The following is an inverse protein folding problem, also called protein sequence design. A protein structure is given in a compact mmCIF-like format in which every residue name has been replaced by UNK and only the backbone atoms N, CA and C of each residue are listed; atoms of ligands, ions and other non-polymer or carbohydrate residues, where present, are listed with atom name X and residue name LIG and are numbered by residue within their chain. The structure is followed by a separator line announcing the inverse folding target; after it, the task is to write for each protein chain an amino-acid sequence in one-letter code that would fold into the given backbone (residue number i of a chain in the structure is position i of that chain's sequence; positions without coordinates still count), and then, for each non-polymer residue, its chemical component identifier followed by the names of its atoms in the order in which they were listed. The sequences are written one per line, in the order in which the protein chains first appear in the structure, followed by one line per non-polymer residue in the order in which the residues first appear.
data_IF_532399440452
#
_entry.id   IF_532399440452
#
_cell.length_a   1.000
_cell.length_b   1.000
_cell.length_c   1.000
_cell.angle_alpha   90.00
_cell.angle_beta   90.00
_cell.angle_gamma   90.00
#
_symmetry.space_group_name_H-M   'P 1'
#
loop_
_entity.id
_entity.type
_entity.pdbx_description
1 polymer ?
#
# COMPACT_ATOMS: atom_id res chain seq x y z
N UNK A 1 -16.53 0.76 21.68
CA UNK A 1 -15.22 1.37 20.96
C UNK A 1 -14.28 0.44 20.61
N UNK A 2 -13.73 -0.35 22.08
CA UNK A 2 -12.66 -1.37 21.96
C UNK A 2 -13.00 -2.50 20.13
N UNK A 3 -13.62 -2.88 20.15
CA UNK A 3 -13.87 -4.27 19.14
C UNK A 3 -13.27 -4.09 17.73
N UNK A 4 -13.61 -2.98 17.02
CA UNK A 4 -13.22 -2.60 15.67
C UNK A 4 -12.07 -2.48 15.83
N UNK A 5 -11.17 -1.90 16.74
CA UNK A 5 -9.47 -1.81 16.78
C UNK A 5 -8.96 -3.33 16.92
N UNK A 6 -9.67 -4.57 17.50
CA UNK A 6 -9.28 -5.45 18.03
C UNK A 6 -8.89 -5.80 16.99
N UNK A 7 -10.25 -6.07 15.76
CA UNK A 7 -10.34 -6.42 14.57
C UNK A 7 -9.00 -6.88 13.39
N UNK A 8 -8.77 -4.67 13.73
CA UNK A 8 -7.90 -4.28 12.86
C UNK A 8 -6.35 -5.14 13.52
N UNK A 9 -5.86 -5.23 14.74
CA UNK A 9 -4.87 -5.12 15.04
C UNK A 9 -4.63 -6.83 14.26
N UNK A 10 -5.90 -7.98 14.84
CA UNK A 10 -5.32 -9.00 14.69
C UNK A 10 -5.43 -9.09 13.05
N UNK A 11 -6.00 -8.80 12.22
CA UNK A 11 -6.19 -9.15 10.87
C UNK A 11 -4.66 -8.46 10.47
N UNK A 12 -4.14 -6.92 10.91
CA UNK A 12 -2.85 -6.56 10.52
C UNK A 12 -1.81 -7.62 10.67
N UNK A 13 -2.14 -8.35 12.09
CA UNK A 13 -0.69 -9.36 12.37
C UNK A 13 -1.08 -10.56 11.82
N UNK A 14 -2.09 -10.95 11.33
CA UNK A 14 -2.01 -12.08 10.11
C UNK A 14 -1.51 -11.90 9.27
N UNK A 15 -1.65 -10.59 8.54
CA UNK A 15 -1.02 -10.15 6.95
C UNK A 15 0.57 -9.94 7.10
N UNK A 16 1.06 -10.01 8.39
CA UNK A 16 2.21 -9.82 8.66
C UNK A 16 3.24 -11.07 8.41
N UNK A 17 2.51 -12.11 9.68
CA UNK A 17 3.46 -13.69 9.65
C UNK A 17 2.89 -14.20 8.00
N UNK A 18 1.64 -14.07 7.67
CA UNK A 18 1.98 -14.59 6.13
C UNK A 18 3.26 -13.82 5.07
N UNK A 19 3.37 -12.68 5.47
CA UNK A 19 4.56 -11.50 4.39
C UNK A 19 5.47 -12.59 4.61
N UNK A 20 5.95 -12.68 5.98
CA UNK A 20 7.14 -12.97 6.57
C UNK A 20 7.20 -15.08 6.26
N UNK A 21 6.05 -15.24 6.33
CA UNK A 21 6.36 -16.80 5.99
C UNK A 21 6.85 -16.62 4.23
N UNK A 22 6.04 -16.42 3.30
CA UNK A 22 6.51 -15.90 2.35
C UNK A 22 7.90 -15.15 2.35
N UNK A 23 8.36 -14.94 2.78
CA UNK A 23 9.71 -14.52 2.59
C UNK A 23 10.67 -15.52 2.84
N UNK A 24 10.25 -16.46 3.89
CA UNK A 24 11.40 -17.19 4.66
C UNK A 24 10.77 -18.78 3.73
N UNK A 25 9.91 -18.91 2.91
CA UNK A 25 9.61 -19.95 2.22
C UNK A 25 10.39 -19.41 0.39
N UNK A 26 10.89 -18.29 0.19
CA UNK A 26 11.47 -17.47 -0.84
C UNK A 26 10.46 -17.41 -2.11
N UNK A 27 9.35 -17.44 -1.98
CA UNK A 27 8.02 -16.72 -2.95
C UNK A 27 7.89 -15.27 -2.29
N UNK A 28 9.13 -14.49 -1.99
CA UNK A 28 9.02 -13.09 -2.35
C UNK A 28 9.66 -12.47 -3.61
N UNK A 29 9.63 -13.46 -4.21
CA UNK A 29 9.94 -13.12 -6.08
C UNK A 29 8.45 -12.11 -6.67
N UNK A 30 8.78 -11.21 -7.51
CA UNK A 30 7.82 -10.36 -8.21
C UNK A 30 6.21 -11.11 -8.26
N UNK A 31 6.99 -12.15 -9.34
CA UNK A 31 5.05 -12.52 -9.31
C UNK A 31 4.10 -13.34 -8.30
N UNK A 32 5.11 -13.47 -7.13
CA UNK A 32 3.60 -13.49 -6.08
C UNK A 32 3.63 -12.46 -5.29
N UNK A 33 4.27 -11.31 -5.62
CA UNK A 33 3.78 -9.59 -4.94
C UNK A 33 2.69 -9.68 -5.19
N UNK A 34 2.05 -9.65 -6.57
CA UNK A 34 0.68 -9.31 -6.67
C UNK A 34 -0.40 -10.34 -5.85
N UNK A 35 0.11 -11.53 -5.45
CA UNK A 35 -1.25 -12.32 -4.73
C UNK A 35 -1.15 -12.11 -3.16
N UNK A 36 0.38 -11.24 -2.46
CA UNK A 36 0.38 -10.75 -1.75
C UNK A 36 -0.66 -9.35 -1.43
N UNK A 37 -0.48 -8.64 -2.71
CA UNK A 37 -1.13 -7.13 -2.37
C UNK A 37 -2.49 -7.85 -2.69
N UNK A 38 -3.42 -8.18 -3.54
CA UNK A 38 -4.72 -8.89 -3.59
C UNK A 38 -5.16 -9.89 -2.07
N UNK A 39 -4.27 -10.16 -1.30
CA UNK A 39 -4.53 -11.03 -0.24
C UNK A 39 -4.70 -9.49 1.25
N UNK A 40 -3.94 -8.81 0.82
CA UNK A 40 -3.71 -7.28 1.89
C UNK A 40 -5.26 -6.42 1.76
N UNK A 41 -5.45 -6.49 0.78
CA UNK A 41 -6.67 -6.04 -0.35
C UNK A 41 -7.58 -6.69 0.79
N UNK A 42 -7.76 -7.96 0.38
CA UNK A 42 -8.98 -8.78 0.62
C UNK A 42 -8.72 -9.07 2.69
N UNK A 43 -8.13 -8.81 3.10
CA UNK A 43 -8.02 -8.82 4.69
C UNK A 43 -8.26 -7.27 5.20
N UNK A 44 -8.07 -6.36 4.47
CA UNK A 44 -8.03 -4.82 4.84
C UNK A 44 -9.58 -4.94 4.22
N UNK A 45 -10.57 -5.35 3.47
CA UNK A 45 -12.14 -5.61 3.19
C UNK A 45 -12.60 -6.05 4.77
N UNK A 46 -12.12 -7.55 4.72
CA UNK A 46 -12.72 -7.98 5.85
C UNK A 46 -12.47 -7.24 7.21
N UNK A 47 -11.56 -6.71 7.20
CA UNK A 47 -11.20 -5.53 8.14
C UNK A 47 -12.24 -4.80 8.68
N UNK A 48 -12.54 -4.03 7.46
CA UNK A 48 -13.50 -3.14 7.57
C UNK A 48 -15.34 -3.61 7.78
N UNK A 49 -15.24 -4.87 7.22
CA UNK A 49 -16.51 -5.66 7.21
C UNK A 49 -16.61 -6.17 8.50
N UNK A 50 -16.11 -6.46 9.37
CA UNK A 50 -16.29 -7.14 10.39
C UNK A 50 -16.11 -6.35 11.69
N UNK A 51 -15.41 -4.89 11.51
CA UNK A 51 -15.49 -4.03 12.08
C UNK A 51 -17.20 -3.07 12.14
N UNK A 52 -17.91 -3.14 10.73
CA UNK A 52 -19.03 -2.84 10.78
C UNK A 52 -20.37 -3.36 11.08
N UNK A 53 -20.10 -4.78 10.80
CA UNK A 53 -20.75 -6.15 11.36
C UNK A 53 -20.92 -5.87 12.81
N UNK A 54 -19.98 -6.35 13.74
CA UNK A 54 -19.99 -6.19 15.06
C UNK A 54 -20.55 -5.22 15.42
N UNK A 55 -19.94 -4.00 15.35
CA UNK A 55 -20.69 -2.63 16.05
C UNK A 55 -22.11 -2.22 15.76
N UNK A 56 -22.61 -2.95 14.25
CA UNK A 56 -24.18 -3.31 13.93
C UNK A 56 -25.07 -4.25 14.89
N UNK A 57 -24.39 -5.19 15.18
CA UNK A 57 -24.67 -5.93 15.86
C UNK A 57 -25.22 -5.95 17.25
N UNK A 58 -24.15 -4.90 17.72
CA UNK A 58 -24.12 -4.18 19.15
C UNK A 58 -24.97 -3.08 19.66
N UNK A 59 -25.49 -2.28 18.51
CA UNK A 59 -26.34 -1.26 18.11
C UNK A 59 -26.71 -1.15 17.21
N UNK A 60 -27.88 -2.18 16.83
CA UNK A 60 -28.87 -1.76 15.32
C UNK A 60 -29.77 -0.01 15.30
N UNK A 61 -29.89 0.32 15.75
CA UNK A 61 -30.53 1.62 15.70
C UNK A 61 -29.04 2.74 14.63
N UNK A 62 -28.02 2.34 15.14
CA UNK A 62 -26.85 3.37 14.21
C UNK A 62 -26.98 3.70 13.06
N UNK A 63 -26.92 5.34 12.83
CA UNK A 63 -27.39 5.71 11.26
C UNK A 63 -25.71 5.58 10.44
N UNK A 64 -26.04 5.58 9.15
CA UNK A 64 -25.12 5.11 8.18
C UNK A 64 -23.90 5.76 8.54
N UNK A 65 -23.61 7.20 8.80
CA UNK A 65 -22.48 7.84 9.41
C UNK A 65 -21.54 6.56 10.58
N UNK A 66 -22.30 6.31 11.68
CA UNK A 66 -21.98 5.45 12.47
C UNK A 66 -21.38 4.47 12.29
N UNK A 67 -22.12 3.80 11.06
CA UNK A 67 -20.95 2.16 10.69
C UNK A 67 -20.12 2.79 9.77
N UNK A 68 -19.90 3.48 8.66
CA UNK A 68 -18.85 4.09 8.42
C UNK A 68 -17.64 4.29 9.00
N UNK A 69 -17.85 5.20 10.34
CA UNK A 69 -16.93 5.39 11.16
C UNK A 69 -15.89 4.23 11.84
N UNK A 70 -17.29 3.33 11.90
CA UNK A 70 -16.55 1.83 12.41
C UNK A 70 -15.91 1.35 11.83
N UNK A 71 -16.07 1.24 10.00
CA UNK A 71 -15.56 0.76 9.33
C UNK A 71 -14.17 1.26 9.17
N UNK A 72 -14.16 2.93 9.18
CA UNK A 72 -12.83 3.59 8.99
C UNK A 72 -11.91 3.07 10.31
N UNK A 73 -12.21 2.94 11.74
CA UNK A 73 -11.70 3.12 12.86
C UNK A 73 -11.17 1.37 13.06
N UNK A 74 -11.28 0.40 12.35
CA UNK A 74 -10.92 -0.69 12.32
C UNK A 74 -10.12 -0.91 11.04
N UNK A 75 -10.29 -0.24 9.65
CA UNK A 75 -9.37 -0.15 8.78
C UNK A 75 -8.26 0.85 8.78
N UNK A 76 -8.26 1.51 9.28
CA UNK A 76 -7.01 2.93 10.09
C UNK A 76 -5.99 2.24 10.98
N UNK A 77 -6.79 0.91 11.82
CA UNK A 77 -5.65 0.79 12.73
C UNK A 77 -5.05 -0.51 12.17
N UNK A 78 -5.67 -1.52 11.09
CA UNK A 78 -5.05 -1.94 10.05
C UNK A 78 -4.22 -1.60 9.14
N UNK A 79 -4.31 -0.27 8.53
CA UNK A 79 -3.49 0.42 7.50
C UNK A 79 -2.12 0.61 8.10
N UNK A 80 -1.84 1.56 9.44
CA UNK A 80 -0.90 1.77 10.13
C UNK A 80 -0.20 0.85 10.10
N UNK A 81 -0.64 0.17 11.52
CA UNK A 81 0.33 -1.55 11.34
C UNK A 81 1.05 -1.85 10.32
N UNK A 82 0.03 -2.33 9.51
CA UNK A 82 0.54 -2.71 7.80
C UNK A 82 1.95 -1.63 7.45
N UNK A 83 1.43 -0.55 7.33
CA UNK A 83 2.38 0.49 6.41
C UNK A 83 3.49 0.45 7.39
N UNK A 84 3.45 0.84 8.60
CA UNK A 84 4.91 0.44 9.49
C UNK A 84 5.68 -0.94 9.33
N UNK A 85 4.44 -2.20 9.55
CA UNK A 85 5.76 -2.73 9.04
C UNK A 85 6.24 -3.03 7.83
N UNK A 86 5.88 -2.86 6.63
CA UNK A 86 6.51 -2.91 5.57
C UNK A 86 8.01 -1.79 5.48
N UNK A 87 7.72 -0.94 5.94
CA UNK A 87 8.67 -0.11 6.42
C UNK A 87 10.58 -0.70 7.34
N UNK A 88 9.46 -1.60 8.51
CA UNK A 88 10.68 -2.49 8.66
C UNK A 88 11.13 -3.67 8.30
N UNK A 89 10.06 -3.97 7.21
CA UNK A 89 10.11 -5.17 6.60
C UNK A 89 11.15 -4.99 5.46
N UNK A 90 11.17 -3.83 4.68
CA UNK A 90 11.97 -3.74 3.77
C UNK A 90 13.22 -2.83 4.28
N UNK A 91 13.43 -2.41 5.36
CA UNK A 91 14.21 -1.66 5.99
C UNK A 91 15.09 -2.64 6.64
N UNK A 92 15.22 -3.99 6.84
CA UNK A 92 15.76 -4.49 7.77
C UNK A 92 15.65 -6.02 7.85
N UNK A 93 14.49 -6.45 6.95
CA UNK A 93 14.01 -7.94 6.70
C UNK A 93 15.01 -8.06 5.10
N UNK A 94 14.11 -7.45 4.18
CA UNK A 94 14.28 -7.58 2.73
C UNK A 94 15.01 -6.61 1.89
N UNK A 95 15.93 -5.85 2.70
CA UNK A 95 16.25 -4.52 2.13
C UNK A 95 16.81 -4.85 0.31
N UNK A 96 17.51 -6.23 0.34
CA UNK A 96 17.59 -6.79 -0.93
C UNK A 96 16.83 -6.89 -2.39
N UNK A 97 15.46 -6.32 -1.97
CA UNK A 97 14.23 -6.33 -2.89
C UNK A 97 14.48 -5.07 -3.09
N UNK A 98 14.53 -4.04 -2.32
CA UNK A 98 14.55 -2.77 -3.23
C UNK A 98 15.67 -2.31 -3.80
N UNK A 99 17.27 -2.88 -3.30
CA UNK A 99 18.37 -2.39 -3.84
C UNK A 99 18.14 -3.45 -5.23
N UNK A 100 17.58 -4.30 -5.66
CA UNK A 100 17.49 -5.33 -6.67
C UNK A 100 16.89 -4.37 -7.58
N UNK A 101 15.25 -3.80 -6.69
CA UNK A 101 14.76 -2.89 -8.14
C UNK A 101 15.34 -1.12 -8.60
N UNK A 102 15.64 -0.72 -7.86
CA UNK A 102 16.78 0.23 -7.99
C UNK A 102 17.53 0.10 -8.97
N UNK A 103 18.76 -1.07 -8.81
CA UNK A 103 19.55 -1.26 -9.74
C UNK A 103 18.85 -1.13 -11.50
N UNK A 104 17.92 -2.68 -11.54
CA UNK A 104 17.11 -2.59 -12.27
C UNK A 104 16.47 -1.47 -13.22
N UNK A 105 15.64 -0.17 -12.27
CA UNK A 105 15.57 1.10 -13.02
C UNK A 105 16.39 1.69 -13.18
N UNK A 106 17.76 1.59 -12.90
CA UNK A 106 19.32 1.98 -13.05
C UNK A 106 19.56 1.63 -14.54
N UNK A 107 19.47 0.78 -14.45
CA UNK A 107 20.12 0.18 -15.97
C UNK A 107 18.79 1.07 -17.30
N UNK A 108 17.49 0.51 -16.86
CA UNK A 108 16.31 0.70 -17.98
C UNK A 108 16.85 2.49 -17.94
N UNK A 109 16.91 3.12 -16.49
CA UNK A 109 17.36 4.78 -16.90
C UNK A 109 18.32 4.44 -18.02
N UNK A 110 19.44 4.16 -17.96
CA UNK A 110 20.74 3.96 -19.27
C UNK A 110 20.28 3.33 -20.08
N UNK A 111 19.56 2.73 -20.44
CA UNK A 111 19.11 2.14 -21.55
C UNK A 111 18.16 3.05 -22.95
N UNK A 112 17.49 4.06 -21.81
CA UNK A 112 16.29 4.66 -22.10
C UNK A 112 17.00 5.93 -23.04
N UNK A 113 18.05 6.43 -22.02
CA UNK A 113 18.50 7.56 -22.44
C UNK A 113 19.67 7.57 -23.39
N UNK A 114 20.07 6.41 -23.98
CA UNK A 114 20.85 5.68 -25.46
C UNK A 114 20.27 6.08 -26.48
N UNK A 115 19.01 6.48 -26.27
CA UNK A 115 18.00 6.87 -27.72
C UNK A 115 17.84 8.37 -27.43
N UNK A 116 18.19 8.77 -28.45
CA UNK A 116 18.43 10.86 -28.73
C UNK A 116 16.75 10.86 -28.39
N UNK A 117 16.29 10.47 -28.76
CA UNK A 117 14.45 10.81 -29.04
C UNK A 117 14.02 10.67 -27.16
N UNK A 118 13.92 9.58 -26.58
CA UNK A 118 13.97 9.35 -25.07
C UNK A 118 14.53 10.24 -24.60
N UNK A 119 15.76 10.71 -24.64
CA UNK A 119 16.60 11.91 -24.05
C UNK A 119 15.81 13.26 -24.21
N UNK A 120 15.43 13.70 -25.52
CA UNK A 120 15.12 14.81 -25.64
C UNK A 120 13.37 15.32 -24.99
N UNK A 121 12.57 14.22 -24.94
CA UNK A 121 11.53 13.83 -24.29
C UNK A 121 11.71 13.96 -22.77
N UNK A 122 12.65 13.58 -22.10
CA UNK A 122 12.89 13.53 -21.26
C UNK A 122 13.07 15.24 -20.37
N UNK A 123 14.09 15.49 -21.22
CA UNK A 123 14.61 16.95 -20.98
C UNK A 123 13.58 17.67 -21.01
N UNK A 124 12.44 17.74 -22.18
CA UNK A 124 11.32 18.60 -21.98
C UNK A 124 10.09 18.56 -21.12
N UNK A 125 10.26 17.34 -20.18
CA UNK A 125 9.64 17.48 -19.04
C UNK A 125 9.50 18.58 -17.84
N UNK A 126 10.91 19.18 -17.73
CA UNK A 126 11.46 19.78 -16.66
C UNK A 126 12.13 20.55 -17.52
N UNK A 127 12.29 21.98 -17.00
CA UNK A 127 12.75 23.36 -17.77
C UNK A 127 14.12 23.25 -17.18
N UNK A 128 14.18 22.65 -15.67
CA UNK A 128 15.60 22.46 -15.53
C UNK A 128 16.86 21.06 -16.42
N UNK A 129 15.95 20.18 -16.96
CA UNK A 129 16.55 19.40 -17.47
C UNK A 129 16.76 19.29 -18.94
N UNK A 130 16.89 20.88 -19.32
CA UNK A 130 16.74 21.18 -20.93
C UNK A 130 18.49 21.59 -21.08
N UNK A 131 18.89 21.76 -20.10
CA UNK A 131 20.27 22.35 -20.04
C UNK A 131 21.67 21.17 -19.48
N UNK A 132 21.02 19.82 -19.14
CA UNK A 132 21.32 18.97 -18.64
C UNK A 132 22.24 17.95 -19.41
N UNK A 133 23.69 17.59 -19.32
CA UNK A 133 24.28 16.68 -20.41
C UNK A 133 23.70 15.39 -19.95
N UNK A 134 23.99 14.29 -20.81
CA UNK A 134 23.41 12.79 -20.73
C UNK A 134 23.97 12.26 -19.05
N UNK A 135 25.15 12.43 -18.75
CA UNK A 135 25.88 11.97 -17.44
C UNK A 135 24.92 12.67 -15.85
N UNK A 136 24.58 13.95 -16.49
CA UNK A 136 24.02 14.61 -15.31
C UNK A 136 22.44 14.14 -15.16
N UNK A 137 22.08 14.11 -16.47
CA UNK A 137 20.35 13.41 -16.43
C UNK A 137 20.18 12.11 -16.05
N UNK A 138 20.95 11.37 -16.02
CA UNK A 138 21.67 9.83 -15.72
C UNK A 138 21.68 10.05 -13.96
N UNK A 139 22.70 10.66 -13.70
CA UNK A 139 22.61 10.92 -12.16
C UNK A 139 21.30 11.74 -11.60
N UNK A 140 20.25 12.72 -12.21
CA UNK A 140 19.58 13.05 -11.62
C UNK A 140 18.28 12.24 -11.68
N UNK A 141 17.84 11.10 -12.87
CA UNK A 141 17.32 9.97 -12.94
C UNK A 141 17.32 9.19 -11.59
N UNK A 142 18.22 8.72 -11.71
CA UNK A 142 19.01 7.57 -10.22
C UNK A 142 19.02 8.16 -9.13
N UNK A 143 18.88 9.70 -8.59
CA UNK A 143 18.32 10.17 -7.43
C UNK A 143 17.39 10.00 -7.41
N UNK A 144 16.22 10.35 -8.26
CA UNK A 144 14.79 10.53 -7.93
C UNK A 144 14.49 9.05 -7.62
N UNK A 145 15.08 7.76 -8.79
CA UNK A 145 14.72 6.71 -8.57
C UNK A 145 15.06 5.92 -7.42
N UNK A 146 16.07 6.54 -6.15
CA UNK A 146 16.26 6.28 -4.95
C UNK A 146 15.54 6.28 -3.92
N UNK A 147 14.98 7.56 -4.10
CA UNK A 147 13.81 7.91 -3.29
C UNK A 147 12.87 7.12 -3.59
N UNK A 148 12.23 6.46 -4.62
CA UNK A 148 11.08 5.43 -5.12
C UNK A 148 10.84 4.26 -4.57
N UNK A 149 12.16 4.08 -4.31
CA UNK A 149 12.80 2.66 -4.01
C UNK A 149 13.40 2.80 -2.21
N UNK A 150 12.92 3.96 -2.00
CA UNK A 150 13.04 4.24 -0.55
C UNK A 150 12.15 3.28 0.74
N UNK A 151 12.66 1.96 1.87
CA UNK A 151 11.53 1.81 2.62
C UNK A 151 10.51 2.70 3.20
N UNK A 152 11.00 4.35 3.07
CA UNK A 152 10.36 5.31 3.64
C UNK A 152 9.10 5.83 2.93
N UNK A 153 9.41 5.68 1.55
CA UNK A 153 8.29 6.04 0.27
C UNK A 153 7.56 5.07 -0.14
N UNK A 154 7.81 3.45 0.02
CA UNK A 154 6.98 2.81 0.11
C UNK A 154 5.75 2.20 1.51
N UNK A 155 6.49 2.47 2.63
CA UNK A 155 5.45 3.06 3.89
C UNK A 155 4.43 3.89 3.48
N UNK A 156 4.78 5.47 2.85
CA UNK A 156 4.43 6.73 2.43
C UNK A 156 3.04 6.19 1.99
N UNK A 157 2.90 5.51 0.68
CA UNK A 157 2.06 5.39 -0.39
C UNK A 157 1.50 4.08 0.03
N UNK A 158 1.63 2.82 0.78
CA UNK A 158 1.40 1.71 1.63
C UNK A 158 0.15 2.45 2.50
N UNK A 159 0.41 3.44 3.33
CA UNK A 159 -0.42 4.37 4.22
C UNK A 159 -1.40 5.03 3.23
N UNK A 160 -1.52 5.63 2.51
CA UNK A 160 -1.85 6.60 1.59
C UNK A 160 -3.10 5.76 0.82
N UNK A 161 -2.45 5.12 0.33
CA UNK A 161 -3.31 3.91 -0.84
C UNK A 161 -4.06 2.94 0.12
N UNK A 162 -3.55 2.27 1.07
CA UNK A 162 -4.54 1.60 2.02
C UNK A 162 -5.92 2.69 2.71
N UNK A 163 -5.36 3.60 3.35
CA UNK A 163 -6.20 5.17 3.84
C UNK A 163 -7.55 5.14 2.90
N UNK A 164 -6.92 5.62 1.72
CA UNK A 164 -8.34 5.69 0.76
C UNK A 164 -8.79 4.71 0.63
N UNK A 165 -8.22 3.32 0.48
CA UNK A 165 -9.08 2.01 -0.27
C UNK A 165 -9.88 1.43 1.19
N UNK A 166 -9.42 1.55 2.23
CA UNK A 166 -10.27 1.23 3.63
C UNK A 166 -11.46 2.60 3.66
N UNK A 167 -11.34 4.05 3.40
CA UNK A 167 -11.92 5.21 3.66
C UNK A 167 -13.44 4.69 2.56
N UNK A 168 -13.20 4.17 1.13
CA UNK A 168 -13.74 3.92 0.31
C UNK A 168 -14.88 2.63 0.42
N UNK A 169 -14.32 1.50 0.75
CA UNK A 169 -14.83 0.22 1.40
C UNK A 169 -15.65 0.23 2.47
N UNK A 170 -15.33 1.35 3.52
CA UNK A 170 -15.86 1.45 4.47
C UNK A 170 -17.62 1.93 4.04
N UNK A 171 -17.60 3.08 3.43
CA UNK A 171 -19.10 3.28 3.08
C UNK A 171 -19.49 2.55 1.76
N UNK A 172 -19.11 1.64 1.23
CA UNK A 172 -19.61 1.05 0.21
C UNK A 172 -20.20 -0.27 0.95
N UNK A 173 -19.71 -0.82 1.98
CA UNK A 173 -20.21 -2.25 3.08
C UNK A 173 -21.17 -1.45 3.69
N UNK A 174 -21.37 -0.57 4.38
CA UNK A 174 -21.91 0.31 5.29
C UNK A 174 -23.18 0.27 4.09
N UNK A 175 -23.30 0.87 3.15
CA UNK A 175 -24.46 0.32 2.31
C UNK A 175 -25.13 -0.76 2.02
N UNK A 176 -24.35 -1.62 1.51
CA UNK A 176 -24.76 -3.01 1.00
C UNK A 176 -25.22 -3.64 2.38
N UNK A 177 -24.84 -3.56 3.45
CA UNK A 177 -25.42 -4.25 4.56
C UNK A 177 -26.01 -3.75 5.52
N UNK A 178 -26.65 -2.62 5.14
CA UNK A 178 -27.65 -1.47 5.23
C UNK A 178 -29.33 -2.15 4.31
N UNK A 179 -28.92 -2.52 3.17
CA UNK A 179 -29.77 -2.91 2.31
C UNK A 179 -29.87 -4.37 1.86
N UNK A 180 -29.21 -5.05 2.76
CA UNK A 180 -29.42 -6.60 2.75
C UNK A 180 -29.20 -7.41 3.72
N UNK A 181 -28.45 -7.07 4.36
CA UNK A 181 -28.16 -7.67 5.97
C UNK A 181 -29.29 -7.20 7.30
N UNK A 182 -29.69 -5.67 6.99
CA UNK A 182 -29.96 -5.25 8.10
C UNK A 182 -31.08 -4.45 7.48
N UNK A 183 -31.72 -4.58 6.62
CA UNK A 183 -32.93 -3.87 5.86
C UNK A 183 -34.25 -4.72 7.15
N UNK A 184 -34.62 -4.20 7.79
CA UNK A 184 -35.93 -4.29 8.45
C UNK A 184 -36.80 -3.05 8.78
#
# INVERSE_FOLDING_TARGET
MKKPFIIGIFLALLWCLIKLSFFQLNYDQPDFLKWLVMLNMLLATLTVSLSIYKSKKRLPGQNLLMDVKNGISGGLIYTVIVSFFLFFYYQNINPQYNINQLEKREKEISLALDDPKNMADIQSKKPEWRSLSKGELVVELKKNAAVFFSPKFTMTIALLALLLYVTVNSLLIALIFRKFLFSK
#
